data_IF_943053464734
#
_entry.id   IF_943053464734
#
_cell.length_a   1.000
_cell.length_b   1.000
_cell.length_c   1.000
_cell.angle_alpha   90.00
_cell.angle_beta   90.00
_cell.angle_gamma   90.00
#
_symmetry.space_group_name_H-M   'P 1'
#
loop_
_entity.id
_entity.type
_entity.pdbx_description
1 polymer ?
#
# COMPACT_ATOMS: atom_id res chain seq x y z
N UNK A 1 -8.92 13.08 5.58
CA UNK A 1 -9.30 14.16 5.10
C UNK A 1 -8.15 14.26 3.16
N UNK A 2 -8.86 14.53 2.54
CA UNK A 2 -7.52 15.13 1.29
C UNK A 2 -6.56 16.29 1.47
N UNK A 3 -5.99 16.30 1.34
CA UNK A 3 -4.47 17.71 1.62
C UNK A 3 -4.02 17.36 2.84
N UNK A 4 -4.71 16.22 3.62
CA UNK A 4 -4.02 16.20 4.87
C UNK A 4 -2.60 16.28 4.75
N UNK A 5 -1.92 15.49 4.22
CA UNK A 5 -0.24 16.00 3.60
C UNK A 5 0.11 14.19 3.55
N UNK A 6 -0.93 12.87 3.27
CA UNK A 6 -0.12 11.41 3.61
C UNK A 6 0.06 11.45 1.95
N UNK A 7 -0.12 11.92 0.99
CA UNK A 7 0.49 11.51 -0.05
C UNK A 7 2.36 12.13 -0.22
N UNK A 8 2.36 13.02 0.76
CA UNK A 8 3.24 13.89 0.26
C UNK A 8 4.55 13.32 1.63
N UNK A 9 3.90 12.63 1.98
CA UNK A 9 5.10 12.28 3.59
C UNK A 9 5.14 10.54 3.16
N UNK A 10 4.04 9.65 1.75
CA UNK A 10 4.62 8.73 1.19
C UNK A 10 5.73 8.82 -0.01
N UNK A 11 5.88 9.59 -0.70
CA UNK A 11 6.71 10.58 -1.69
C UNK A 11 7.90 10.61 -1.19
N UNK A 12 7.94 11.09 0.50
CA UNK A 12 9.15 11.44 1.29
C UNK A 12 9.78 9.95 1.40
N UNK A 13 9.07 9.31 2.09
CA UNK A 13 9.68 7.64 2.67
C UNK A 13 9.70 6.77 1.44
N UNK A 14 9.11 7.19 0.08
CA UNK A 14 9.60 6.27 -1.46
C UNK A 14 10.82 7.13 -2.13
N UNK A 15 11.05 8.63 -1.38
CA UNK A 15 12.10 8.98 -2.14
C UNK A 15 12.17 9.83 -3.33
N UNK A 16 11.17 9.96 -3.29
CA UNK A 16 10.24 10.58 -4.51
C UNK A 16 10.36 11.89 -4.61
N UNK A 17 10.27 12.69 -3.21
CA UNK A 17 9.92 13.89 -2.80
C UNK A 17 11.26 14.34 -1.66
N UNK A 18 12.05 15.40 -1.64
CA UNK A 18 12.72 15.63 -0.44
C UNK A 18 12.03 16.84 0.70
N UNK A 19 11.90 15.98 1.73
CA UNK A 19 11.29 16.93 2.71
C UNK A 19 12.41 18.35 2.62
N UNK A 20 11.54 19.10 3.10
CA UNK A 20 11.75 20.42 3.25
C UNK A 20 13.21 20.85 4.97
N UNK A 21 12.48 19.60 5.76
CA UNK A 21 13.43 19.58 7.32
C UNK A 21 13.07 18.37 7.90
N UNK A 22 14.23 18.28 8.89
CA UNK A 22 13.67 16.88 8.91
C UNK A 22 15.00 15.38 8.37
N UNK A 23 14.80 14.50 8.40
CA UNK A 23 14.91 13.28 7.92
C UNK A 23 14.27 12.34 8.08
N UNK A 24 14.37 11.16 6.42
CA UNK A 24 13.91 10.36 6.89
C UNK A 24 14.97 9.27 6.79
N UNK A 25 14.37 8.05 7.28
CA UNK A 25 15.89 6.57 7.30
C UNK A 25 14.37 5.81 7.00
N UNK A 26 15.33 4.46 6.62
CA UNK A 26 14.48 3.43 5.99
C UNK A 26 15.60 2.17 6.78
N UNK A 27 15.59 1.23 7.44
CA UNK A 27 15.98 0.19 8.08
C UNK A 27 17.45 1.23 8.46
N UNK A 28 17.38 2.57 9.08
CA UNK A 28 18.46 2.69 10.36
C UNK A 28 19.13 3.81 9.25
N UNK A 29 19.45 3.74 7.45
CA UNK A 29 19.94 4.21 6.81
C UNK A 29 19.53 5.51 6.24
N UNK A 30 19.77 6.98 6.31
CA UNK A 30 18.65 7.78 5.53
C UNK A 30 18.91 7.77 4.27
N UNK A 31 17.62 8.01 3.76
CA UNK A 31 17.22 8.07 2.60
C UNK A 31 17.98 9.45 1.54
N UNK A 32 17.55 10.55 2.32
CA UNK A 32 18.52 11.56 1.87
C UNK A 32 19.59 12.15 2.50
N UNK A 33 20.73 11.78 1.31
CA UNK A 33 22.06 12.41 1.66
C UNK A 33 22.75 13.67 1.23
N UNK A 34 23.45 14.06 1.03
CA UNK A 34 23.78 15.13 -0.56
C UNK A 34 23.33 14.55 -1.41
N UNK A 35 23.42 13.34 -1.89
CA UNK A 35 22.57 13.30 -3.37
C UNK A 35 21.29 12.87 -2.94
N UNK A 36 20.14 12.46 -4.26
CA UNK A 36 19.10 11.80 -4.48
C UNK A 36 19.04 10.30 -3.78
N UNK A 37 18.19 9.93 -2.98
CA UNK A 37 17.89 8.37 -2.78
C UNK A 37 18.50 7.75 -4.02
N UNK A 38 19.12 6.33 -3.45
CA UNK A 38 19.98 5.25 -4.48
C UNK A 38 19.30 4.66 -4.79
N UNK A 39 19.54 3.94 -6.10
CA UNK A 39 18.74 3.03 -6.49
C UNK A 39 18.19 1.78 -5.37
N UNK A 40 19.28 1.31 -4.54
CA UNK A 40 18.99 0.37 -3.50
C UNK A 40 17.77 0.57 -2.64
N UNK A 41 17.63 2.29 -2.43
CA UNK A 41 16.36 2.37 -1.44
C UNK A 41 15.19 2.70 -2.95
N UNK A 42 15.12 2.72 -3.71
CA UNK A 42 14.12 2.61 -4.59
C UNK A 42 13.54 0.64 -5.06
N UNK A 43 14.90 0.32 -4.72
CA UNK A 43 14.66 -1.43 -4.24
C UNK A 43 13.73 -2.19 -3.30
N UNK A 44 13.72 -1.59 -2.26
CA UNK A 44 13.41 -1.59 -0.85
C UNK A 44 11.85 -1.24 -0.82
N UNK A 45 11.46 0.06 -0.90
CA UNK A 45 10.23 0.68 -1.03
C UNK A 45 10.27 1.02 -2.30
N UNK A 46 8.82 0.44 -2.19
CA UNK A 46 8.22 0.63 -3.72
C UNK A 46 6.62 1.06 -3.32
N UNK A 47 5.82 2.13 -4.14
CA UNK A 47 5.10 2.82 -4.23
C UNK A 47 3.69 2.30 -5.02
N UNK A 48 2.80 2.03 -4.95
CA UNK A 48 1.66 1.86 -5.85
C UNK A 48 0.61 3.36 -5.39
N UNK A 49 0.56 3.75 -6.64
CA UNK A 49 -0.44 4.90 -6.05
C UNK A 49 -1.52 5.02 -6.96
N UNK A 50 -2.71 5.92 -6.48
CA UNK A 50 -4.39 5.63 -6.75
C UNK A 50 -4.44 5.39 -8.62
N UNK A 51 -3.80 5.74 -9.62
CA UNK A 51 -4.40 5.83 -10.98
C UNK A 51 -2.68 4.94 -11.22
N UNK A 52 -2.70 4.01 -10.82
CA UNK A 52 -1.67 2.90 -10.90
C UNK A 52 -1.79 2.16 -12.48
N UNK A 53 -2.79 1.91 -13.04
CA UNK A 53 -3.14 1.89 -14.20
C UNK A 53 -2.18 2.72 -14.81
N UNK A 54 -2.40 4.04 -14.53
CA UNK A 54 -1.83 4.68 -16.01
C UNK A 54 0.14 5.27 -15.28
N UNK A 55 0.38 4.50 -14.48
CA UNK A 55 2.04 4.19 -14.35
C UNK A 55 2.31 2.73 -15.57
N UNK A 56 1.58 2.16 -16.45
CA UNK A 56 1.74 1.19 -17.29
C UNK A 56 1.94 1.91 -18.55
N UNK A 57 2.92 1.69 -19.37
CA UNK A 57 3.04 2.25 -20.42
C UNK A 57 1.85 1.11 -21.56
N UNK A 58 1.07 1.86 -22.19
CA UNK A 58 0.23 1.08 -23.13
C UNK A 58 0.27 0.73 -24.21
N UNK A 59 1.88 0.91 -24.73
CA UNK A 59 2.36 0.55 -25.69
C UNK A 59 3.28 -1.21 -25.42
N UNK A 60 3.62 -1.34 -24.35
CA UNK A 60 4.28 -2.05 -23.32
C UNK A 60 3.78 -3.43 -23.06
N UNK A 61 4.01 -4.80 -23.59
CA UNK A 61 3.51 -5.81 -22.52
C UNK A 61 3.54 -6.29 -21.53
N UNK A 62 2.29 -6.31 -20.63
CA UNK A 62 2.27 -6.36 -18.65
C UNK A 62 3.43 -6.87 -18.49
N UNK A 63 3.98 -7.72 -18.79
CA UNK A 63 5.21 -8.91 -18.61
C UNK A 63 6.45 -8.43 -18.71
N UNK A 64 6.10 -7.22 -19.87
CA UNK A 64 7.74 -6.34 -19.87
C UNK A 64 7.68 -5.33 -18.84
N UNK A 65 6.81 -5.10 -18.51
CA UNK A 65 6.63 -3.88 -17.36
C UNK A 65 6.54 -4.63 -15.65
N UNK A 66 6.09 -5.92 -15.23
CA UNK A 66 6.70 -6.41 -14.54
C UNK A 66 8.31 -6.67 -14.50
N UNK A 67 8.63 -7.35 -15.39
CA UNK A 67 10.34 -7.56 -16.08
C UNK A 67 11.21 -6.37 -15.49
N UNK A 68 10.80 -5.29 -15.97
CA UNK A 68 11.24 -4.04 -15.38
C UNK A 68 12.53 -3.68 -14.16
N UNK A 69 11.83 -3.73 -12.92
CA UNK A 69 12.49 -4.33 -11.55
C UNK A 69 13.39 -5.20 -11.59
N UNK A 70 13.10 -6.61 -12.46
CA UNK A 70 14.06 -7.35 -12.57
C UNK A 70 15.20 -7.02 -13.44
N UNK A 71 15.29 -6.34 -14.97
CA UNK A 71 16.36 -5.71 -15.04
C UNK A 71 17.27 -4.97 -14.26
N UNK A 72 16.21 -3.41 -13.58
CA UNK A 72 16.70 -2.53 -13.16
C UNK A 72 17.71 -2.83 -11.58
N UNK A 73 17.21 -3.84 -10.75
CA UNK A 73 17.47 -4.25 -10.03
C UNK A 73 18.88 -5.86 -9.79
N UNK A 74 18.51 -6.50 -10.58
CA UNK A 74 19.15 -7.89 -10.15
C UNK A 74 19.82 -8.50 -11.71
N UNK A 75 20.60 -8.94 -12.00
CA UNK A 75 21.36 -9.35 -13.05
C UNK A 75 20.88 -10.83 -13.07
N UNK A 76 19.72 -10.82 -13.98
CA UNK A 76 18.75 -12.28 -14.03
C UNK A 76 19.01 -12.83 -15.89
N UNK A 77 19.43 -13.74 -15.90
CA UNK A 77 19.67 -14.30 -17.55
C UNK A 77 17.57 -14.02 -17.92
N UNK A 78 17.99 -13.82 -19.02
CA UNK A 78 16.40 -13.76 -19.66
C UNK A 78 15.29 -14.97 -19.39
N UNK A 79 15.42 -16.03 -19.38
CA UNK A 79 15.08 -17.24 -19.21
C UNK A 79 14.32 -17.24 -18.09
N UNK A 80 15.25 -17.16 -16.78
CA UNK A 80 15.23 -17.14 -15.83
C UNK A 80 13.93 -16.03 -14.73
N UNK A 81 14.61 -14.93 -15.73
CA UNK A 81 13.86 -13.77 -15.45
C UNK A 81 12.10 -13.34 -16.06
N UNK A 82 11.95 -13.84 -16.78
CA UNK A 82 10.60 -14.46 -17.84
C UNK A 82 9.63 -15.64 -16.82
N UNK A 83 10.44 -16.21 -16.34
CA UNK A 83 9.73 -17.49 -15.22
C UNK A 83 9.68 -16.94 -14.05
N UNK A 84 10.46 -16.42 -13.79
CA UNK A 84 10.27 -15.19 -12.59
C UNK A 84 9.06 -14.14 -12.70
N UNK A 85 9.19 -14.04 -13.57
CA UNK A 85 8.09 -12.86 -13.96
C UNK A 85 6.64 -13.51 -14.11
N UNK A 86 6.08 -14.20 -14.62
CA UNK A 86 5.39 -15.14 -14.51
C UNK A 86 4.91 -15.55 -13.39
N UNK A 87 6.00 -15.92 -12.02
CA UNK A 87 5.50 -16.84 -11.07
C UNK A 87 4.45 -15.60 -10.01
N UNK A 88 5.98 -14.54 -10.62
CA UNK A 88 4.89 -13.09 -10.02
C UNK A 88 3.48 -13.12 -10.46
N UNK A 89 2.79 -12.77 -11.79
CA UNK A 89 1.90 -12.62 -12.29
C UNK A 89 0.76 -14.08 -11.72
N UNK A 90 1.42 -14.97 -11.26
CA UNK A 90 0.34 -16.11 -10.58
C UNK A 90 0.03 -16.18 -8.95
N UNK A 91 0.74 -15.47 -8.84
CA UNK A 91 1.07 -14.98 -6.75
C UNK A 91 0.11 -13.78 -7.01
N UNK A 92 0.05 -12.97 -8.08
CA UNK A 92 -1.23 -11.92 -8.27
C UNK A 92 -2.40 -12.53 -8.72
N UNK A 93 -2.68 -13.59 -8.62
CA UNK A 93 -3.78 -13.95 -9.07
C UNK A 93 -3.86 -13.20 -10.83
N UNK A 94 -3.17 -13.36 -11.42
CA UNK A 94 -2.83 -13.20 -13.20
C UNK A 94 -1.97 -14.71 -13.76
N UNK A 95 -3.32 -14.81 -14.77
CA UNK A 95 -3.13 -15.72 -15.97
C UNK A 95 -1.36 -15.62 -16.54
N UNK A 96 -0.60 -16.34 -16.89
CA UNK A 96 1.05 -16.55 -17.28
C UNK A 96 0.49 -16.05 -18.74
N UNK A 97 -0.36 -16.13 -19.25
CA UNK A 97 -0.78 -15.92 -20.52
C UNK A 97 -0.88 -14.56 -21.20
N UNK A 98 -0.99 -13.53 -19.71
CA UNK A 98 -1.21 -12.30 -19.76
C UNK A 98 0.30 -11.58 -19.94
N UNK A 99 1.22 -12.27 -19.87
CA UNK A 99 2.51 -11.71 -20.38
C UNK A 99 3.16 -10.94 -21.45
N UNK A 100 2.32 -11.35 -22.49
CA UNK A 100 2.05 -10.79 -23.83
C UNK A 100 1.04 -9.90 -24.36
N UNK A 101 0.05 -9.75 -23.39
CA UNK A 101 -0.93 -8.44 -23.25
C UNK A 101 -0.76 -7.37 -23.18
N UNK A 102 -0.91 -6.24 -23.87
CA UNK A 102 -1.16 -5.03 -23.60
C UNK A 102 -2.14 -4.78 -22.24
N UNK A 103 -1.82 -3.51 -21.52
CA UNK A 103 -2.76 -3.04 -20.69
C UNK A 103 -4.27 -2.99 -21.27
N UNK A 104 -3.81 -2.25 -22.17
CA UNK A 104 -5.96 -1.99 -22.77
C UNK A 104 -5.90 -3.77 -22.93
N UNK A 105 -6.02 -4.25 -22.99
CA UNK A 105 -6.50 -6.00 -23.02
C UNK A 105 -7.14 -6.66 -21.71
N UNK A 106 -6.56 -5.48 -20.13
CA UNK A 106 -6.71 -6.46 -19.51
C UNK A 106 -8.00 -4.97 -18.68
N UNK A 107 -9.03 -5.75 -17.54
CA UNK A 107 -9.71 -5.30 -16.36
C UNK A 107 -9.14 -4.52 -15.62
N UNK A 108 -9.56 -2.80 -15.09
CA UNK A 108 -9.05 -2.33 -14.06
C UNK A 108 -8.49 -3.31 -12.50
N UNK A 109 -9.15 -3.68 -12.70
CA UNK A 109 -8.43 -5.01 -11.50
C UNK A 109 -7.38 -5.79 -11.34
N UNK A 110 -7.45 -6.02 -12.64
CA UNK A 110 -5.81 -6.90 -13.51
C UNK A 110 -4.82 -5.98 -13.52
N UNK A 111 -4.91 -4.89 -14.35
CA UNK A 111 -4.17 -3.74 -14.45
C UNK A 111 -3.27 -3.37 -13.12
N UNK A 112 -4.07 -3.51 -11.72
CA UNK A 112 -3.76 -3.35 -10.18
C UNK A 112 -3.41 -4.46 -10.01
N UNK A 113 -3.52 -5.76 -10.41
CA UNK A 113 -2.45 -6.47 -10.10
C UNK A 113 -1.47 -6.52 -10.70
N UNK A 114 -1.18 -6.23 -11.75
CA UNK A 114 -0.03 -6.40 -12.60
C UNK A 114 0.93 -5.22 -11.99
N UNK A 115 0.64 -3.83 -11.69
CA UNK A 115 1.16 -2.98 -10.57
C UNK A 115 1.55 -3.31 -9.31
N UNK A 116 0.51 -4.14 -8.91
CA UNK A 116 1.51 -4.71 -7.52
C UNK A 116 2.69 -6.09 -8.00
N UNK A 117 2.26 -6.83 -9.11
CA UNK A 117 3.14 -7.56 -9.17
C UNK A 117 4.49 -6.78 -9.70
N UNK A 118 4.49 -5.89 -10.69
CA UNK A 118 5.47 -4.75 -10.94
C UNK A 118 6.22 -4.28 -9.59
N UNK A 119 5.37 -3.80 -8.37
CA UNK A 119 6.39 -3.37 -7.22
C UNK A 119 6.96 -4.65 -6.39
N UNK A 120 6.32 -5.83 -6.36
CA UNK A 120 7.05 -6.94 -6.26
C UNK A 120 7.95 -7.69 -6.00
N UNK A 121 8.21 -7.28 -8.09
CA UNK A 121 9.46 -7.83 -8.92
C UNK A 121 10.89 -6.84 -8.57
N UNK A 122 10.84 -6.02 -7.24
CA UNK A 122 11.89 -5.24 -6.66
C UNK A 122 12.10 -6.01 -5.80
N UNK A 123 11.31 -7.36 -4.88
CA UNK A 123 11.76 -7.57 -3.78
C UNK A 123 11.62 -6.80 -2.78
N UNK A 124 10.16 -5.77 -2.64
CA UNK A 124 10.14 -4.65 -1.53
C UNK A 124 10.73 -5.65 -0.15
N UNK A 125 11.27 -4.37 0.89
CA UNK A 125 10.83 -4.37 2.09
C UNK A 125 10.17 -3.48 2.76
N UNK A 126 9.64 -2.60 2.29
CA UNK A 126 8.21 -1.62 2.04
C UNK A 126 7.22 -1.42 0.74
N UNK A 127 6.43 -1.70 1.44
CA UNK A 127 5.51 -1.47 0.02
C UNK A 127 3.89 -0.57 0.53
N UNK A 128 4.03 0.82 -0.20
CA UNK A 128 3.46 1.35 -0.14
C UNK A 128 1.61 1.62 -1.03
N UNK A 129 0.82 1.77 0.21
CA UNK A 129 -0.16 1.68 -1.05
C UNK A 129 -0.76 3.39 -1.05
N UNK A 130 -0.86 4.17 -1.54
CA UNK A 130 -1.44 5.53 -1.76
C UNK A 130 -2.83 5.87 -2.50
N UNK A 131 -3.66 5.54 -1.43
CA UNK A 131 -5.24 5.60 -2.13
C UNK A 131 -5.26 4.41 -2.88
N UNK A 132 -4.72 3.76 -3.25
CA UNK A 132 -4.84 2.66 -4.32
C UNK A 132 -5.93 1.70 -4.66
N UNK A 133 -6.68 1.94 -3.84
CA UNK A 133 -7.93 0.90 -3.96
C UNK A 133 -9.50 1.60 -4.35
N UNK A 134 -9.41 3.05 -4.52
CA UNK A 134 -10.02 3.97 -5.05
C UNK A 134 -10.63 4.22 -5.99
N UNK A 135 -12.25 3.89 -6.70
CA UNK A 135 -12.51 3.88 -7.65
C UNK A 135 -13.17 2.36 -7.99
N UNK A 136 -12.75 1.40 -7.08
CA UNK A 136 -13.83 -0.37 -6.90
C UNK A 136 -14.50 -0.23 -6.33
N UNK A 137 -15.87 -0.90 -6.64
CA UNK A 137 -16.87 -1.32 -6.40
C UNK A 137 -16.40 -2.37 -4.84
N UNK A 138 -17.34 -2.03 -3.40
CA UNK A 138 -17.04 -2.57 -2.78
C UNK A 138 -16.57 -4.03 -2.40
N UNK A 139 -17.00 -4.77 -3.38
CA UNK A 139 -16.56 -6.90 -3.04
C UNK A 139 -15.30 -6.63 -4.11
N UNK A 140 -14.82 -5.79 -4.87
CA UNK A 140 -13.81 -6.18 -5.65
C UNK A 140 -12.39 -5.20 -4.69
N UNK A 141 -12.68 -4.01 -4.07
CA UNK A 141 -12.21 -3.28 -3.26
C UNK A 141 -11.56 -4.39 -1.94
N UNK A 142 -12.49 -5.11 -1.17
CA UNK A 142 -12.55 -6.51 -0.56
C UNK A 142 -11.15 -7.26 -0.85
N UNK A 143 -11.63 -7.84 -1.80
CA UNK A 143 -10.83 -8.66 -2.70
C UNK A 143 -9.45 -8.19 -2.75
N UNK A 144 -9.01 -7.16 -3.31
CA UNK A 144 -7.90 -7.16 -3.29
C UNK A 144 -7.21 -6.43 -2.52
N UNK A 145 -7.75 -6.29 -1.56
CA UNK A 145 -7.18 -6.07 0.02
C UNK A 145 -6.90 -7.22 0.55
N UNK A 146 -7.78 -8.38 0.95
CA UNK A 146 -7.37 -9.78 1.40
C UNK A 146 -6.21 -10.09 0.36
N UNK A 147 -6.02 -9.90 -0.84
CA UNK A 147 -4.67 -10.13 -1.99
C UNK A 147 -3.73 -9.36 -1.14
N UNK A 148 -3.59 -8.67 -0.49
CA UNK A 148 -2.61 -8.11 -0.35
C UNK A 148 -2.08 -8.34 0.96
N UNK A 149 -2.82 -8.50 1.61
CA UNK A 149 -2.82 -8.73 3.04
C UNK A 149 -2.15 -10.39 2.93
N UNK A 150 -2.51 -11.31 2.60
CA UNK A 150 -2.11 -12.73 1.78
C UNK A 150 -0.85 -12.45 1.63
N UNK A 151 -0.16 -11.40 0.29
CA UNK A 151 1.22 -11.01 -0.11
C UNK A 151 2.00 -11.00 0.95
N UNK A 152 1.57 -9.80 2.05
CA UNK A 152 2.08 -9.42 2.93
C UNK A 152 2.95 -10.28 3.92
N UNK A 153 1.87 -11.12 4.08
CA UNK A 153 1.79 -12.52 5.12
C UNK A 153 2.74 -13.25 4.90
N UNK A 154 2.50 -13.53 3.58
CA UNK A 154 3.83 -15.17 2.37
C UNK A 154 4.90 -14.33 2.32
N UNK A 155 5.26 -13.10 2.03
CA UNK A 155 6.33 -12.03 1.40
C UNK A 155 7.19 -11.65 2.90
N UNK A 156 6.18 -11.33 4.12
CA UNK A 156 6.93 -10.41 5.32
C UNK A 156 7.52 -9.09 4.95
N UNK A 157 6.93 -8.31 3.64
CA UNK A 157 7.51 -6.57 3.74
C UNK A 157 6.72 -5.77 4.87
N UNK A 158 7.19 -4.72 5.07
CA UNK A 158 5.92 -3.79 5.75
C UNK A 158 5.13 -2.76 4.82
N UNK A 159 3.83 -3.34 4.93
CA UNK A 159 2.68 -2.67 4.40
C UNK A 159 2.41 -1.29 5.12
N UNK A 160 2.72 0.40 3.78
CA UNK A 160 2.26 0.59 4.55
C UNK A 160 0.78 1.47 3.55
N UNK A 161 -0.33 1.39 4.46
CA UNK A 161 -1.60 1.87 3.76
C UNK A 161 -2.21 3.18 4.20
N UNK A 162 -2.08 4.00 2.94
CA UNK A 162 -3.10 5.41 2.66
C UNK A 162 -4.51 5.27 2.54
N UNK A 163 -5.47 5.34 3.34
CA UNK A 163 -7.02 5.54 3.16
C UNK A 163 -7.09 6.44 4.08
N UNK A 164 -8.36 7.38 3.21
CA UNK A 164 -9.29 7.87 3.70
C UNK A 164 -10.51 7.26 4.69
N UNK A 165 -10.51 6.10 4.50
CA UNK A 165 -11.47 5.25 4.66
C UNK A 165 -11.08 4.50 6.19
N UNK A 166 -11.87 4.91 7.68
CA UNK A 166 -11.75 4.31 8.82
C UNK A 166 -12.12 2.96 9.14
N UNK A 167 -13.13 2.28 8.26
CA UNK A 167 -13.51 1.03 8.24
C UNK A 167 -12.13 0.12 7.84
N UNK A 168 -11.91 0.49 7.13
CA UNK A 168 -10.82 -0.05 5.98
C UNK A 168 -9.61 -0.29 7.00
N UNK A 169 -8.95 1.18 7.31
CA UNK A 169 -8.10 1.06 8.04
C UNK A 169 -7.86 0.30 9.57
N UNK A 170 -8.91 0.15 10.04
CA UNK A 170 -9.07 -0.61 11.41
C UNK A 170 -9.37 -1.88 11.25
N UNK A 171 -9.30 -2.74 9.66
CA UNK A 171 -9.30 -3.95 9.22
C UNK A 171 -8.14 -4.28 9.27
N UNK A 172 -7.23 -3.64 8.78
CA UNK A 172 -5.76 -3.91 7.71
C UNK A 172 -4.13 -3.49 8.37
N UNK A 173 -5.03 -2.48 9.39
CA UNK A 173 -3.83 -1.69 10.09
C UNK A 173 -3.03 -2.07 11.87
N UNK A 174 -1.86 -2.88 12.09
CA UNK A 174 -1.55 -3.50 13.26
C UNK A 174 -1.30 -1.89 14.07
N UNK A 175 -1.08 -0.66 13.14
CA UNK A 175 -0.71 0.57 13.91
C UNK A 175 -1.04 1.42 13.43
N UNK A 176 -1.86 2.43 13.26
CA UNK A 176 -2.77 3.30 12.67
C UNK A 176 -2.51 4.70 13.27
N UNK A 177 -2.02 5.79 11.81
CA UNK A 177 -1.48 7.12 12.49
C UNK A 177 -2.40 7.98 11.74
N UNK A 178 -3.09 8.79 12.60
CA UNK A 178 -3.92 9.77 11.97
C UNK A 178 -3.62 11.08 11.83
N UNK A 179 -3.66 12.09 10.54
CA UNK A 179 -2.69 12.91 10.02
C UNK A 179 -4.09 14.35 9.81
N UNK A 180 -4.23 15.18 10.35
CA UNK A 180 -5.00 16.34 9.56
C UNK A 180 -4.09 17.89 9.94
N UNK A 181 -4.20 18.30 8.86
CA UNK A 181 -4.01 19.69 8.76
C UNK A 181 -2.20 19.50 8.57
N UNK A 182 -1.49 18.89 7.80
CA UNK A 182 -0.18 17.82 8.03
C UNK A 182 0.73 17.91 9.10
N UNK A 183 -0.36 17.43 9.79
CA UNK A 183 0.12 17.36 11.28
C UNK A 183 0.11 15.92 11.18
N UNK A 184 1.05 15.29 12.13
CA UNK A 184 0.07 13.84 12.95
C UNK A 184 -0.43 14.24 14.37
N UNK A 185 -1.67 13.92 14.58
CA UNK A 185 -2.28 13.89 15.68
C UNK A 185 -2.56 13.30 16.34
N UNK A 186 -2.46 11.66 16.02
CA UNK A 186 -2.45 10.71 17.27
C UNK A 186 -1.87 9.00 16.04
N UNK A 187 -0.90 8.81 16.92
CA UNK A 187 -0.47 7.15 16.32
C UNK A 187 -0.76 6.10 17.89
N UNK A 188 -1.87 4.88 17.42
CA UNK A 188 -2.32 4.40 17.72
C UNK A 188 -1.83 2.41 17.76
N UNK A 189 -1.44 1.99 18.24
CA UNK A 189 -1.44 0.34 18.14
C UNK A 189 -2.77 0.13 18.25
N UNK A 190 -3.52 -0.79 17.27
CA UNK A 190 -4.82 -1.14 16.96
C UNK A 190 -4.31 -2.90 17.04
N UNK A 191 -5.81 -3.62 17.62
CA UNK A 191 -5.98 -4.70 17.56
C UNK A 191 -7.42 -5.29 17.82
N UNK A 192 -8.29 -4.22 17.86
CA UNK A 192 -10.02 -4.27 17.70
C UNK A 192 -10.15 -3.50 18.90
N UNK A 193 -9.33 -2.77 19.79
CA UNK A 193 -10.05 -1.64 20.66
C UNK A 193 -9.77 -0.21 20.46
N UNK A 194 -11.17 0.26 20.26
CA UNK A 194 -10.99 1.21 19.95
C UNK A 194 -10.68 2.66 20.97
N UNK A 195 -10.80 1.70 22.33
CA UNK A 195 -10.37 2.77 23.54
C UNK A 195 -9.16 3.68 23.04
N UNK A 196 -8.13 2.64 22.47
CA UNK A 196 -6.49 3.66 22.37
C UNK A 196 -6.52 4.82 21.45
N UNK A 197 -7.97 5.67 20.63
CA UNK A 197 -8.24 6.66 20.12
C UNK A 197 -8.58 7.65 21.06
N UNK A 198 -7.32 8.77 20.99
CA UNK A 198 -7.58 9.99 22.26
C UNK A 198 -8.29 11.03 21.61
N UNK A 199 -7.38 11.50 21.04
CA UNK A 199 -7.61 12.34 19.72
C UNK A 199 -8.81 12.88 19.58
N UNK A 200 -9.64 14.13 19.89
CA UNK A 200 -11.07 14.08 19.43
C UNK A 200 -10.92 14.12 18.09
N UNK A 201 -10.26 14.21 16.99
CA UNK A 201 -10.45 14.34 15.69
C UNK A 201 -10.58 13.08 14.85
N UNK A 202 -9.61 12.07 15.61
CA UNK A 202 -9.84 10.44 15.58
C UNK A 202 -10.92 10.05 15.91
N UNK A 203 -11.79 10.17 16.85
CA UNK A 203 -12.93 9.92 17.64
C UNK A 203 -13.91 10.57 16.61
N UNK A 204 -13.87 11.79 16.12
CA UNK A 204 -14.74 11.84 15.25
C UNK A 204 -14.98 11.17 13.76
N UNK A 205 -13.49 10.73 13.62
CA UNK A 205 -13.50 9.82 12.45
C UNK A 205 -13.94 8.51 12.94
N UNK A 206 -14.00 7.77 13.45
CA UNK A 206 -14.62 6.57 14.05
C UNK A 206 -15.86 6.73 14.54
N UNK A 207 -16.57 7.56 14.82
CA UNK A 207 -18.06 8.26 14.67
C UNK A 207 -18.66 8.30 13.68
N UNK A 208 -18.21 8.83 12.68
CA UNK A 208 -18.60 9.39 11.02
C UNK A 208 -18.18 8.23 10.59
N UNK A 209 -17.50 7.17 10.82
CA UNK A 209 -17.53 5.97 9.93
C UNK A 209 -18.44 4.52 10.47
N UNK A 210 -19.71 5.02 11.87
CA UNK A 210 -20.26 4.24 12.29
C UNK A 210 -19.72 2.93 12.91
N UNK A 211 -18.17 3.08 13.71
CA UNK A 211 -17.32 1.95 14.25
C UNK A 211 -17.81 2.44 15.21
N UNK A 212 -17.76 3.17 15.88
CA UNK A 212 -18.42 4.06 17.49
C UNK A 212 -19.94 4.83 17.81
N UNK A 213 -20.52 4.67 18.36
CA UNK A 213 -21.69 4.63 18.86
C UNK A 213 -21.18 6.38 20.06
N UNK A 214 -21.92 7.32 19.97
CA UNK A 214 -22.09 8.59 20.79
C UNK A 214 -22.56 7.98 21.85
N UNK A 215 -23.72 7.19 21.89
CA UNK A 215 -24.88 7.39 22.87
C UNK A 215 -24.12 5.77 23.88
N UNK A 216 -22.84 5.50 23.96
CA UNK A 216 -22.56 4.55 24.80
C UNK A 216 -20.85 5.29 25.17
N UNK A 217 -20.69 4.61 26.50
CA UNK A 217 -19.66 4.67 27.26
C UNK A 217 -18.39 3.88 26.63
N UNK A 218 -17.28 4.47 26.58
CA UNK A 218 -16.49 3.66 25.49
C UNK A 218 -15.82 2.32 25.76
N UNK A 219 -16.69 1.99 26.95
CA UNK A 219 -15.86 0.47 27.71
C UNK A 219 -17.48 -0.60 27.43
N UNK A 220 -17.71 -0.37 27.03
CA UNK A 220 -19.18 -1.49 26.97
C UNK A 220 -19.10 -2.70 25.82
N UNK A 221 -18.60 -2.00 24.55
CA UNK A 221 -19.64 -2.36 22.99
C UNK A 221 -18.04 -2.96 22.56
N UNK A 222 -17.18 -3.31 23.51
CA UNK A 222 -15.64 -3.73 22.28
C UNK A 222 -15.99 -5.18 22.77
N UNK A 223 -16.53 -6.20 23.88
CA UNK A 223 -16.78 -7.02 23.48
C UNK A 223 -18.25 -7.82 22.89
N UNK A 224 -19.00 -7.35 22.41
CA UNK A 224 -20.11 -8.26 21.34
C UNK A 224 -19.61 -8.19 20.07
N UNK A 225 -18.43 -7.42 19.42
CA UNK A 225 -18.12 -7.95 18.23
C UNK A 225 -16.88 -8.88 17.88
N UNK A 226 -16.40 -9.26 18.74
CA UNK A 226 -14.95 -10.42 18.68
C UNK A 226 -15.82 -11.69 18.31
N UNK A 227 -17.17 -12.03 18.78
CA UNK A 227 -17.93 -13.17 18.85
C UNK A 227 -18.67 -13.54 17.62
N UNK A 228 -18.33 -12.65 16.62
CA UNK A 228 -18.65 -12.98 15.27
C UNK A 228 -18.18 -13.17 14.32
N UNK A 229 -16.81 -13.11 14.37
CA UNK A 229 -15.90 -13.99 13.48
C UNK A 229 -15.79 -15.60 13.08
#
# INVERSE_FOLDING_TARGET
ESGSGKTTLARMIAGLQRPSGGSVFVDGAPVYGRKRAGKEHFRKVQIIQQNSASALDPKIPVGKSIEEPLLCFFHMEKEKRREHCRNLMELCNLSRDYYTRLPSELSGGEQKRVAIARALAAEPQCLIFDEATNGFDLPLRKKIIDEIIDLQQQLGFTLIFITHDMELAVVVADEIFVMRNSNLVERAAFSGDYSVFHDPYSRMLLEASGLVDTSTDWNDKTKERIDLQ
#
